data_IF_267585793784
#
_entry.id   IF_267585793784
#
_cell.length_a   1.000
_cell.length_b   1.000
_cell.length_c   1.000
_cell.angle_alpha   90.00
_cell.angle_beta   90.00
_cell.angle_gamma   90.00
#
_symmetry.space_group_name_H-M   'P 1'
#
loop_
_entity.id
_entity.type
_entity.pdbx_description
1 polymer ?
#
# COMPACT_ATOMS: atom_id res chain seq x y z
N UNK A 1 -1.92 -8.09 -23.98
CA UNK A 1 -1.56 -7.35 -23.09
C UNK A 1 -2.71 -6.62 -22.20
N UNK A 2 -3.35 -7.54 -21.63
CA UNK A 2 -4.69 -6.98 -20.99
C UNK A 2 -4.75 -8.47 -19.73
N UNK A 3 -4.16 -8.18 -18.94
CA UNK A 3 -4.09 -9.39 -17.58
C UNK A 3 -4.01 -8.65 -16.07
N UNK A 4 -3.24 -7.84 -16.16
CA UNK A 4 -2.95 -7.40 -14.81
C UNK A 4 -3.42 -6.83 -13.93
N UNK A 5 -5.27 -6.38 -14.41
CA UNK A 5 -5.82 -5.94 -13.40
C UNK A 5 -7.03 -7.36 -13.51
N UNK A 6 -7.10 -8.65 -14.19
CA UNK A 6 -7.86 -9.44 -14.64
C UNK A 6 -9.23 -10.04 -13.45
N UNK A 7 -8.31 -9.73 -12.28
CA UNK A 7 -8.37 -10.60 -10.49
C UNK A 7 -8.59 -9.26 -9.77
N UNK A 8 -9.60 -8.79 -9.57
CA UNK A 8 -9.45 -7.90 -8.44
C UNK A 8 -10.73 -8.71 -7.28
N UNK A 9 -10.49 -8.12 -6.30
CA UNK A 9 -11.41 -8.77 -4.95
C UNK A 9 -12.01 -7.55 -4.11
N UNK A 10 -12.98 -7.25 -4.22
CA UNK A 10 -12.72 -5.80 -3.16
C UNK A 10 -13.19 -6.44 -2.03
N UNK A 11 -12.01 -6.16 -0.86
CA UNK A 11 -11.79 -5.92 0.63
C UNK A 11 -12.33 -4.95 1.74
N UNK A 12 -13.25 -5.20 2.53
CA UNK A 12 -13.18 -4.15 3.80
C UNK A 12 -12.18 -3.67 4.05
N UNK A 13 -12.86 -2.12 4.31
CA UNK A 13 -11.75 -1.54 5.50
C UNK A 13 -12.00 -1.22 6.89
N UNK A 14 -11.57 -2.05 7.35
CA UNK A 14 -11.75 -1.94 9.47
C UNK A 14 -11.10 -0.66 9.65
N UNK A 15 -11.62 -0.28 10.66
CA UNK A 15 -11.56 0.51 11.46
C UNK A 15 -10.16 0.80 11.55
N UNK A 16 -9.59 0.03 12.19
CA UNK A 16 -8.47 0.19 12.36
C UNK A 16 -7.10 0.26 11.50
N UNK A 17 -7.35 -0.12 10.14
CA UNK A 17 -6.74 0.61 8.74
C UNK A 17 -6.32 2.21 8.68
N UNK A 18 -7.59 2.48 9.23
CA UNK A 18 -7.16 3.99 9.20
C UNK A 18 -6.51 4.49 10.12
N UNK A 19 -6.56 4.22 11.43
CA UNK A 19 -5.70 4.44 12.51
C UNK A 19 -4.04 4.00 12.08
N UNK A 20 -3.68 2.79 11.13
CA UNK A 20 -2.33 2.74 10.91
C UNK A 20 -2.15 3.52 9.17
N UNK A 21 -2.83 3.86 9.02
CA UNK A 21 -3.13 4.93 7.79
C UNK A 21 -2.45 5.95 8.59
N UNK A 22 -2.85 6.84 9.74
CA UNK A 22 -2.72 7.96 10.37
C UNK A 22 -1.65 7.78 10.49
N UNK A 23 -0.79 6.90 11.34
CA UNK A 23 0.53 6.69 11.40
C UNK A 23 1.73 6.35 10.50
N UNK A 24 1.23 6.10 9.98
CA UNK A 24 1.75 5.84 8.49
C UNK A 24 1.72 7.23 7.94
N UNK A 25 1.07 7.94 7.61
CA UNK A 25 1.10 9.28 7.25
C UNK A 25 1.84 10.12 8.04
N UNK A 26 1.84 10.50 9.43
CA UNK A 26 2.29 11.06 10.08
C UNK A 26 4.13 10.82 10.53
N UNK A 27 4.51 9.52 10.01
CA UNK A 27 5.90 9.07 10.15
C UNK A 27 6.39 9.40 8.49
N UNK A 28 5.71 9.19 8.14
CA UNK A 28 6.50 8.96 6.10
C UNK A 28 6.23 10.12 5.62
N UNK A 29 5.38 10.76 6.34
CA UNK A 29 4.56 11.61 5.13
C UNK A 29 3.90 11.58 4.28
N UNK A 30 3.12 10.63 4.09
CA UNK A 30 2.72 9.89 2.38
C UNK A 30 1.45 11.01 2.33
N UNK A 31 0.97 10.98 0.98
CA UNK A 31 -0.41 11.18 0.95
C UNK A 31 -1.44 10.38 1.77
N UNK A 32 -2.60 10.95 2.03
CA UNK A 32 -3.62 10.05 2.48
C UNK A 32 -4.24 8.98 1.70
N UNK A 33 -3.89 8.65 0.50
CA UNK A 33 -4.59 7.44 0.04
C UNK A 33 -3.64 6.50 -0.34
N UNK A 34 -1.97 7.22 -0.23
CA UNK A 34 -0.92 5.97 -0.29
C UNK A 34 -0.08 5.50 1.28
N UNK A 35 -0.84 6.62 2.30
CA UNK A 35 -1.31 5.89 3.33
C UNK A 35 -2.45 4.50 3.75
N UNK A 36 -3.03 5.04 3.24
CA UNK A 36 -4.16 4.03 3.56
C UNK A 36 -3.97 2.92 2.60
N UNK A 37 -3.62 2.55 1.26
CA UNK A 37 -3.24 1.80 0.43
C UNK A 37 -2.08 0.78 1.22
N UNK A 38 -1.16 1.40 1.32
CA UNK A 38 -0.22 0.68 2.45
C UNK A 38 -0.83 -0.11 3.71
N UNK A 39 -1.60 0.58 4.23
CA UNK A 39 -2.15 0.09 5.50
C UNK A 39 -3.04 -1.05 5.29
N UNK A 40 -3.78 -1.23 4.60
CA UNK A 40 -4.45 -1.81 3.40
C UNK A 40 -3.54 -3.24 3.19
N UNK A 41 -2.91 -3.40 2.47
CA UNK A 41 -1.45 -4.25 2.25
C UNK A 41 -1.40 -5.22 3.41
N UNK A 42 -0.62 -4.14 3.82
CA UNK A 42 -0.45 -4.92 5.19
C UNK A 42 -0.97 -5.09 6.33
N UNK A 43 -2.67 -5.13 6.32
CA UNK A 43 -3.40 -5.67 7.32
C UNK A 43 -3.80 -6.76 6.58
N UNK A 44 -4.11 -6.84 5.41
CA UNK A 44 -4.48 -7.87 4.63
C UNK A 44 -3.68 -9.08 4.37
N UNK A 45 -2.13 -8.82 5.07
CA UNK A 45 -0.93 -9.76 4.90
C UNK A 45 -0.67 -9.87 3.41
N UNK A 46 -0.90 -8.66 2.89
CA UNK A 46 -0.08 -8.78 1.34
C UNK A 46 1.81 -9.04 1.52
N UNK A 47 2.32 -9.67 0.68
CA UNK A 47 3.78 -9.83 0.62
C UNK A 47 4.40 -9.00 0.12
N UNK A 48 3.68 -8.22 -1.46
CA UNK A 48 4.26 -7.42 -1.90
C UNK A 48 3.38 -6.18 -2.12
N UNK A 49 4.08 -5.26 -2.39
CA UNK A 49 3.28 -4.30 -2.66
C UNK A 49 3.75 -2.94 -3.86
N UNK A 50 3.23 -2.86 -5.01
CA UNK A 50 3.75 -3.01 -6.01
C UNK A 50 3.60 -1.22 -6.24
N UNK A 51 4.44 -0.54 -6.85
CA UNK A 51 4.59 1.24 -6.87
C UNK A 51 5.53 1.78 -7.74
N UNK A 52 5.75 2.85 -8.08
CA UNK A 52 6.45 3.76 -9.17
C UNK A 52 7.14 4.61 -7.84
N UNK A 53 6.53 4.88 -7.59
CA UNK A 53 6.71 6.33 -6.04
C UNK A 53 7.87 5.88 -5.14
N UNK A 54 8.95 6.41 -5.57
CA UNK A 54 10.13 6.03 -4.21
C UNK A 54 9.29 5.84 -3.05
N UNK A 55 9.08 7.21 -3.06
CA UNK A 55 8.29 7.70 -1.23
C UNK A 55 7.84 6.46 -0.46
N UNK A 56 6.99 6.16 -1.20
CA UNK A 56 5.91 4.64 -1.00
C UNK A 56 6.55 3.36 -1.14
N UNK A 57 7.60 3.19 -2.03
CA UNK A 57 8.73 2.05 -2.25
C UNK A 57 9.56 2.29 -0.26
N UNK A 58 10.12 3.19 -0.28
CA UNK A 58 10.70 3.74 1.10
C UNK A 58 9.78 2.93 2.83
N UNK A 59 8.90 3.50 1.73
CA UNK A 59 7.72 3.33 3.40
C UNK A 59 7.15 2.13 3.52
N UNK A 60 7.32 1.10 2.28
CA UNK A 60 6.60 -0.24 2.58
C UNK A 60 7.57 -1.24 2.61
N UNK A 61 9.21 -1.12 2.69
CA UNK A 61 9.86 -1.44 3.13
C UNK A 61 10.24 -2.59 2.66
N UNK A 62 9.94 -3.86 3.11
CA UNK A 62 10.06 -5.20 3.21
C UNK A 62 9.08 -5.99 1.66
N UNK A 63 8.01 -5.15 2.06
CA UNK A 63 6.90 -5.19 0.73
C UNK A 63 7.55 -4.73 -0.82
N UNK A 64 8.40 -4.18 -0.77
CA UNK A 64 8.17 -2.72 -1.92
C UNK A 64 8.65 -3.31 -3.37
N UNK A 65 7.76 -3.52 -4.24
CA UNK A 65 8.40 -3.70 -5.55
C UNK A 65 8.64 -2.79 -6.06
N UNK A 66 9.34 -2.41 -6.74
CA UNK A 66 9.82 -1.10 -7.94
C UNK A 66 9.09 -1.67 -9.09
N UNK A 67 8.21 -1.03 -9.43
CA UNK A 67 7.77 -1.67 -11.00
C UNK A 67 8.29 -1.22 -11.96
N UNK A 68 9.46 0.13 -11.87
CA UNK A 68 10.01 0.33 -13.29
C UNK A 68 11.72 -0.40 -13.14
N UNK A 69 11.86 -0.59 -12.02
CA UNK A 69 13.58 -1.29 -12.71
C UNK A 69 14.65 0.15 -11.86
#
# INVERSE_FOLDING_TARGET
MYYFLAQQIWLPIPDIVYERALQLRAIHRLKTPDSLHLAIARYYGCTDFWTNDDRLNTAAGDLAVNVLG
#
